data_IF_099517051616
#
_entry.id   IF_099517051616
#
_cell.length_a   1.000
_cell.length_b   1.000
_cell.length_c   1.000
_cell.angle_alpha   90.00
_cell.angle_beta   90.00
_cell.angle_gamma   90.00
#
_symmetry.space_group_name_H-M   'P 1'
#
loop_
_entity.id
_entity.type
_entity.pdbx_description
1 polymer ?
#
# COMPACT_ATOMS: atom_id res chain seq x y z
N UNK A 1 -17.11 -21.32 7.91
CA UNK A 1 -16.10 -22.59 8.10
C UNK A 1 -14.77 -22.28 6.67
N UNK A 2 -14.32 -21.36 6.35
CA UNK A 2 -12.79 -21.19 5.82
C UNK A 2 -12.00 -20.03 6.28
N UNK A 3 -12.64 -19.56 7.96
CA UNK A 3 -11.43 -18.22 8.41
C UNK A 3 -10.40 -18.77 9.24
N UNK A 4 -10.68 -20.15 9.39
CA UNK A 4 -9.71 -20.73 10.57
C UNK A 4 -8.69 -21.27 9.91
N UNK A 5 -8.25 -22.08 8.60
CA UNK A 5 -6.89 -22.51 7.91
C UNK A 5 -6.33 -21.12 7.55
N UNK A 6 -6.52 -20.23 7.41
CA UNK A 6 -6.22 -18.92 6.62
C UNK A 6 -4.48 -18.71 7.21
N UNK A 7 -5.16 -18.24 8.78
CA UNK A 7 -4.16 -17.88 10.01
C UNK A 7 -3.12 -18.40 9.95
N UNK A 8 -3.39 -19.77 9.82
CA UNK A 8 -1.99 -21.16 10.10
C UNK A 8 -1.10 -20.94 8.96
N UNK A 9 -1.48 -20.96 7.54
CA UNK A 9 -0.76 -20.09 6.58
C UNK A 9 0.18 -18.86 6.55
N UNK A 10 -0.16 -17.68 7.70
CA UNK A 10 0.95 -17.01 7.98
C UNK A 10 2.57 -17.73 8.34
N UNK A 11 2.25 -18.45 8.93
CA UNK A 11 3.58 -19.67 9.46
C UNK A 11 4.42 -20.69 8.35
N UNK A 12 3.58 -20.36 7.02
CA UNK A 12 4.44 -20.98 5.74
C UNK A 12 5.69 -20.75 5.79
N UNK A 13 6.48 -21.98 4.53
CA UNK A 13 7.81 -21.49 4.78
C UNK A 13 8.16 -20.83 3.09
N UNK A 14 6.74 -20.92 2.68
CA UNK A 14 7.06 -20.32 1.35
C UNK A 14 6.53 -19.08 1.88
N UNK A 15 7.63 -17.96 0.71
CA UNK A 15 7.47 -16.34 1.35
C UNK A 15 5.62 -16.11 0.63
N UNK A 16 5.47 -16.33 -1.04
CA UNK A 16 4.42 -15.41 -1.62
C UNK A 16 3.10 -16.62 -0.90
N UNK A 17 3.10 -18.09 -0.72
CA UNK A 17 1.51 -17.56 0.14
C UNK A 17 1.57 -17.66 1.55
N UNK A 18 2.87 -16.84 2.34
CA UNK A 18 2.26 -16.62 3.52
C UNK A 18 2.32 -14.97 3.48
N UNK A 19 2.36 -14.17 1.83
CA UNK A 19 2.24 -13.24 2.02
C UNK A 19 1.00 -12.81 1.56
N UNK A 20 0.69 -14.01 0.78
CA UNK A 20 -0.92 -13.51 -0.04
C UNK A 20 -2.53 -13.91 1.08
N UNK A 21 -1.65 -14.67 2.18
CA UNK A 21 -2.65 -15.67 3.14
C UNK A 21 -2.48 -13.99 4.74
N UNK A 22 -1.64 -13.24 4.82
CA UNK A 22 -1.80 -11.85 5.49
C UNK A 22 -2.72 -10.89 4.94
N UNK A 23 -2.65 -10.53 3.25
CA UNK A 23 -3.11 -9.70 2.53
C UNK A 23 -4.97 -10.31 2.28
N UNK A 24 -5.36 -11.90 2.10
CA UNK A 24 -6.32 -12.39 1.84
C UNK A 24 -7.20 -12.05 3.13
N UNK A 25 -6.17 -12.26 4.82
CA UNK A 25 -7.02 -11.95 5.55
C UNK A 25 -7.62 -10.58 6.04
N UNK A 26 -6.51 -9.82 5.58
CA UNK A 26 -6.52 -8.15 5.63
C UNK A 26 -7.67 -7.63 4.65
N UNK A 27 -8.33 -8.71 3.23
CA UNK A 27 -9.11 -7.98 2.35
C UNK A 27 -10.24 -8.83 3.79
N UNK A 28 -10.24 -9.85 3.71
CA UNK A 28 -11.57 -10.49 4.41
C UNK A 28 -12.23 -9.62 5.85
N UNK A 29 -11.18 -8.95 6.35
CA UNK A 29 -11.75 -8.39 7.73
C UNK A 29 -12.64 -6.80 7.05
N UNK A 30 -11.64 -5.96 5.75
CA UNK A 30 -12.25 -5.33 5.14
C UNK A 30 -13.67 -5.21 4.58
N UNK A 31 -13.69 -6.37 4.21
CA UNK A 31 -15.14 -6.26 3.52
C UNK A 31 -16.46 -6.92 4.82
N UNK A 32 -15.71 -7.49 6.18
CA UNK A 32 -16.63 -7.80 7.07
C UNK A 32 -16.72 -6.90 7.44
N UNK A 33 -15.97 -5.43 8.14
CA UNK A 33 -16.43 -4.29 8.70
C UNK A 33 -17.17 -3.62 7.88
N UNK A 34 -16.59 -3.40 6.52
CA UNK A 34 -17.93 -3.00 5.40
C UNK A 34 -19.27 -3.59 5.82
N UNK A 35 -19.42 -4.77 5.48
CA UNK A 35 -20.72 -5.16 6.07
C UNK A 35 -21.34 -5.41 7.46
N UNK A 36 -20.83 -5.44 8.02
CA UNK A 36 -21.02 -5.05 10.13
C UNK A 36 -19.86 -4.37 10.53
N UNK A 37 -20.31 -2.83 10.58
CA UNK A 37 -19.52 -2.09 12.09
C UNK A 37 -19.21 -2.76 13.37
N UNK A 38 -19.95 -3.96 13.13
CA UNK A 38 -20.34 -3.94 15.14
C UNK A 38 -18.87 -5.74 14.76
N UNK A 39 -18.47 -5.80 13.87
CA UNK A 39 -18.09 -7.12 12.94
C UNK A 39 -17.07 -7.48 13.86
N UNK A 40 -16.75 -8.48 14.91
CA UNK A 40 -15.59 -9.08 15.54
C UNK A 40 -14.45 -8.51 15.07
N UNK A 41 -13.56 -8.18 15.89
CA UNK A 41 -12.42 -7.58 15.96
C UNK A 41 -10.88 -8.82 15.89
N UNK A 42 -10.52 -8.87 15.24
CA UNK A 42 -9.47 -10.31 14.82
C UNK A 42 -8.89 -10.28 16.44
N UNK A 43 -8.75 -11.58 16.39
CA UNK A 43 -8.24 -12.50 17.84
C UNK A 43 -7.03 -12.08 18.04
N UNK A 44 -6.85 -11.84 19.33
CA UNK A 44 -5.48 -11.60 19.93
C UNK A 44 -3.96 -12.84 19.57
N UNK A 45 -4.52 -13.67 19.20
CA UNK A 45 -3.25 -14.88 18.44
C UNK A 45 -3.01 -14.17 17.16
N UNK A 46 -3.67 -13.68 16.51
CA UNK A 46 -3.80 -13.66 15.16
C UNK A 46 -2.94 -12.28 15.14
N UNK A 47 -3.47 -11.11 16.30
CA UNK A 47 -1.97 -9.78 16.22
C UNK A 47 -1.15 -10.32 16.16
N UNK A 48 -0.72 -10.78 17.66
CA UNK A 48 0.31 -11.27 18.09
C UNK A 48 1.43 -12.23 16.63
N UNK A 49 0.61 -12.87 15.96
CA UNK A 49 1.08 -13.82 14.68
C UNK A 49 1.81 -13.00 13.80
N UNK A 50 1.24 -11.62 13.36
CA UNK A 50 1.16 -10.45 12.81
C UNK A 50 2.29 -9.72 12.86
N UNK A 51 2.29 -9.15 14.37
CA UNK A 51 3.54 -8.59 14.95
C UNK A 51 4.94 -9.10 14.48
N UNK A 52 5.03 -10.22 14.96
CA UNK A 52 5.66 -11.29 15.18
C UNK A 52 6.40 -11.22 13.36
N UNK A 53 5.66 -11.67 12.74
CA UNK A 53 6.25 -11.42 11.22
C UNK A 53 6.33 -9.66 10.84
N UNK A 54 5.94 -8.89 11.07
CA UNK A 54 6.16 -7.59 10.93
C UNK A 54 7.93 -6.66 11.23
N UNK A 55 8.14 -7.76 12.22
CA UNK A 55 9.08 -7.64 13.43
C UNK A 55 10.55 -8.92 13.06
N UNK A 56 10.02 -9.74 11.81
CA UNK A 56 11.01 -11.03 11.63
C UNK A 56 12.61 -10.67 11.37
N UNK A 57 13.67 -11.18 12.05
CA UNK A 57 15.23 -11.27 12.12
C UNK A 57 15.24 -12.28 11.36
N UNK A 58 14.80 -13.01 11.14
CA UNK A 58 15.35 -14.18 10.33
C UNK A 58 16.83 -14.05 9.52
N UNK A 59 18.35 -14.69 9.74
CA UNK A 59 18.94 -14.53 9.14
C UNK A 59 19.13 -15.18 7.97
N UNK A 60 18.68 -16.41 7.61
CA UNK A 60 19.30 -16.97 6.34
C UNK A 60 18.00 -16.60 5.02
N UNK A 61 17.18 -15.98 5.29
CA UNK A 61 16.55 -14.89 4.20
C UNK A 61 16.84 -13.82 3.41
N UNK A 62 17.12 -13.88 1.97
CA UNK A 62 17.54 -12.81 1.29
C UNK A 62 17.08 -11.04 1.93
N UNK A 63 17.75 -10.26 1.65
CA UNK A 63 17.48 -8.90 2.04
C UNK A 63 16.62 -8.26 1.52
N UNK A 64 16.22 -8.66 0.23
CA UNK A 64 15.10 -8.15 0.03
C UNK A 64 13.61 -8.51 0.13
N UNK A 65 13.74 -9.65 0.07
CA UNK A 65 12.38 -10.70 0.42
C UNK A 65 12.15 -10.21 1.91
N UNK A 66 12.92 -10.42 2.81
CA UNK A 66 12.72 -9.77 4.02
C UNK A 66 12.55 -8.11 4.52
N UNK A 67 12.57 -7.08 3.60
CA UNK A 67 12.09 -6.28 3.54
C UNK A 67 11.01 -5.93 3.10
N UNK A 68 10.48 -6.90 2.06
CA UNK A 68 8.89 -6.89 1.11
C UNK A 68 8.24 -6.98 2.51
N UNK A 69 8.52 -8.51 3.06
CA UNK A 69 7.66 -9.18 4.04
C UNK A 69 7.38 -8.65 5.33
N UNK A 70 8.45 -7.82 5.76
CA UNK A 70 8.22 -6.51 7.43
C UNK A 70 7.33 -5.67 6.34
N UNK A 71 7.78 -4.87 5.42
CA UNK A 71 7.20 -3.96 4.72
C UNK A 71 5.10 -4.35 4.88
N UNK A 72 4.81 -5.50 3.94
CA UNK A 72 3.67 -6.39 3.82
C UNK A 72 2.81 -6.11 5.21
N UNK A 73 3.32 -6.92 6.48
CA UNK A 73 3.10 -7.79 7.54
C UNK A 73 2.58 -6.33 8.15
N UNK A 74 3.53 -5.43 8.14
CA UNK A 74 2.97 -4.18 9.13
C UNK A 74 1.83 -3.65 8.15
N UNK A 75 1.70 -3.00 7.42
CA UNK A 75 0.59 -2.69 6.66
C UNK A 75 -0.73 -3.61 7.09
N UNK A 76 -0.43 -4.68 6.86
CA UNK A 76 -1.01 -5.46 7.40
C UNK A 76 -1.80 -5.41 8.81
N UNK A 77 -0.40 -5.29 9.82
CA UNK A 77 -0.80 -5.44 11.19
C UNK A 77 -1.30 -3.79 11.67
N UNK A 78 -0.87 -2.82 10.74
CA UNK A 78 -1.71 -1.47 10.82
C UNK A 78 -3.09 -1.27 10.62
N UNK A 79 -3.58 -1.89 9.78
CA UNK A 79 -4.91 -1.79 9.38
C UNK A 79 -5.72 -2.45 10.32
N UNK A 80 -5.30 -3.60 11.09
CA UNK A 80 -6.17 -4.03 12.35
C UNK A 80 -5.90 -3.21 13.03
N UNK A 81 -5.13 -2.28 14.05
CA UNK A 81 -4.39 -1.55 15.11
C UNK A 81 -4.86 -0.59 14.62
N UNK A 82 -4.57 0.34 13.39
CA UNK A 82 -5.05 1.91 13.33
C UNK A 82 -5.94 1.96 12.13
N UNK A 83 -6.99 1.15 11.81
CA UNK A 83 -8.25 1.31 10.31
C UNK A 83 -7.36 1.55 9.49
N UNK A 84 -5.88 1.61 9.62
CA UNK A 84 -5.16 2.12 8.17
C UNK A 84 -5.41 1.34 7.21
N UNK A 85 -5.77 1.52 6.26
CA UNK A 85 -5.83 1.12 5.04
C UNK A 85 -4.74 1.06 4.20
N UNK A 86 -3.94 0.03 2.79
CA UNK A 86 -3.03 0.28 2.28
C UNK A 86 -2.99 1.49 1.55
N UNK A 87 -2.37 2.29 1.20
CA UNK A 87 -1.99 3.42 -0.05
C UNK A 87 -1.41 3.33 -0.87
N UNK A 88 -1.79 2.96 -2.01
CA UNK A 88 -0.95 2.73 -3.18
C UNK A 88 -1.52 3.72 -4.48
N UNK A 89 -0.49 3.81 -5.00
CA UNK A 89 -0.45 5.09 -6.30
C UNK A 89 0.39 4.74 -7.31
N UNK A 90 -0.95 4.30 -8.47
CA UNK A 90 -0.02 4.22 -9.85
C UNK A 90 -0.30 4.95 -10.69
N UNK A 91 0.74 4.97 -11.75
CA UNK A 91 0.48 6.76 -12.36
C UNK A 91 0.56 5.75 -14.06
N UNK A 92 -0.42 6.19 -14.58
CA UNK A 92 -0.78 5.66 -15.88
C UNK A 92 -0.90 6.99 -16.91
N UNK A 93 0.39 6.88 -17.95
CA UNK A 93 -0.07 8.10 -18.79
C UNK A 93 0.41 9.81 -17.86
N UNK A 94 -1.05 10.23 -18.37
CA UNK A 94 -1.17 11.31 -17.26
C UNK A 94 -1.91 11.75 -15.94
N UNK A 95 -2.78 10.43 -15.98
CA UNK A 95 -3.57 10.49 -14.62
C UNK A 95 -2.82 9.54 -13.91
N UNK A 96 -3.64 9.31 -12.30
CA UNK A 96 -2.86 8.76 -11.29
C UNK A 96 -3.81 8.19 -10.42
N UNK A 97 -4.17 6.47 -10.73
CA UNK A 97 -5.07 5.54 -9.93
C UNK A 97 -4.44 5.62 -8.16
N UNK A 98 -5.28 6.06 -7.44
CA UNK A 98 -5.37 5.77 -6.22
C UNK A 98 -6.03 5.14 -5.29
N UNK A 99 -5.22 4.04 -4.75
CA UNK A 99 -6.15 2.49 -4.25
C UNK A 99 -5.83 3.19 -2.96
N UNK A 100 -6.80 2.59 -1.94
CA UNK A 100 -6.63 3.11 -0.68
C UNK A 100 -7.44 2.27 0.51
N UNK A 101 -7.70 1.01 -0.36
CA UNK A 101 -8.61 -0.15 -0.01
C UNK A 101 -7.76 -1.84 -0.12
N UNK A 102 -7.82 -2.95 0.75
CA UNK A 102 -7.46 -3.95 0.30
C UNK A 102 -7.78 -4.50 -0.69
N UNK A 103 -9.54 -4.34 -0.62
CA UNK A 103 -10.10 -4.97 -1.89
C UNK A 103 -9.40 -4.64 -3.05
N UNK A 104 -9.11 -2.79 -3.20
CA UNK A 104 -9.00 -2.71 -4.50
C UNK A 104 -7.81 -3.11 -4.69
N UNK A 105 -6.60 -3.23 -3.69
CA UNK A 105 -5.03 -3.56 -3.98
C UNK A 105 -5.32 -5.05 -4.94
N UNK A 106 -6.14 -5.99 -4.28
CA UNK A 106 -6.41 -7.59 -4.95
C UNK A 106 -7.05 -7.29 -6.17
N UNK A 107 -8.24 -6.06 -6.47
CA UNK A 107 -8.63 -6.27 -7.76
C UNK A 107 -7.43 -5.64 -8.72
N UNK A 108 -6.66 -4.32 -8.22
CA UNK A 108 -5.65 -4.47 -9.10
C UNK A 108 -4.52 -5.18 -9.57
N UNK A 109 -3.84 -6.25 -8.38
CA UNK A 109 -3.32 -7.16 -8.68
C UNK A 109 -3.93 -8.12 -9.28
N UNK A 110 -4.94 -8.73 -9.23
CA UNK A 110 -5.53 -9.93 -10.41
C UNK A 110 -5.70 -8.88 -11.82
N UNK A 111 -6.23 -7.75 -11.79
CA UNK A 111 -5.93 -7.32 -13.69
C UNK A 111 -4.59 -7.35 -14.22
N UNK A 112 -3.88 -6.79 -12.89
CA UNK A 112 -2.58 -6.66 -13.35
C UNK A 112 -1.69 -7.84 -14.08
N UNK A 113 -2.28 -8.94 -13.17
CA UNK A 113 -1.78 -10.22 -13.47
C UNK A 113 -2.50 -10.64 -14.65
N UNK A 114 -3.59 -10.84 -15.18
CA UNK A 114 -4.47 -11.10 -16.90
C UNK A 114 -4.11 -10.27 -17.65
N UNK A 115 -4.00 -8.87 -16.82
CA UNK A 115 -3.33 -8.14 -18.39
C UNK A 115 -2.11 -7.64 -18.82
N UNK A 116 -1.67 -8.03 -17.64
CA UNK A 116 0.19 -7.77 -17.85
C UNK A 116 0.48 -6.45 -18.58
N UNK A 117 1.28 -6.19 -19.73
CA UNK A 117 1.73 -4.80 -20.28
C UNK A 117 0.46 -4.05 -20.44
N UNK A 118 -0.73 -5.10 -20.85
CA UNK A 118 -1.72 -4.33 -21.39
C UNK A 118 -2.42 -3.15 -20.45
N UNK A 119 -2.42 -3.30 -18.53
CA UNK A 119 -2.84 -2.96 -17.65
C UNK A 119 -3.18 -1.32 -18.17
N UNK A 120 -2.09 -0.84 -18.12
CA UNK A 120 -2.12 0.47 -18.58
C UNK A 120 -3.29 1.12 -19.72
N UNK A 121 -3.57 0.09 -20.77
CA UNK A 121 -3.75 0.72 -21.59
C UNK A 121 -5.86 0.50 -21.24
N UNK A 122 -6.25 -0.62 -20.34
CA UNK A 122 -7.15 -0.83 -20.14
C UNK A 122 -7.46 0.11 -18.91
N UNK A 123 -6.58 0.95 -18.03
CA UNK A 123 -6.66 1.50 -17.39
C UNK A 123 -7.31 2.62 -17.95
N UNK A 124 -7.36 3.19 -19.40
CA UNK A 124 -7.72 4.79 -20.03
C UNK A 124 -8.65 4.50 -20.63
N UNK A 125 -9.10 3.28 -21.29
CA UNK A 125 -9.93 3.06 -22.40
C UNK A 125 -10.92 2.17 -22.11
N UNK A 126 -10.76 1.20 -21.31
CA UNK A 126 -11.77 0.73 -20.89
C UNK A 126 -12.54 0.92 -19.58
N UNK A 127 -13.94 1.37 -20.27
CA UNK A 127 -14.91 1.96 -19.57
C UNK A 127 -15.08 1.02 -18.17
N UNK A 128 -15.38 -0.49 -17.85
CA UNK A 128 -15.49 -1.21 -16.74
C UNK A 128 -14.41 -1.43 -16.31
N UNK A 129 -13.09 -1.24 -16.37
CA UNK A 129 -12.04 -1.14 -15.48
C UNK A 129 -11.84 0.23 -15.11
N UNK A 130 -12.15 1.21 -15.83
CA UNK A 130 -12.26 2.70 -14.95
C UNK A 130 -12.98 2.50 -13.89
N UNK A 131 -14.62 1.91 -14.29
CA UNK A 131 -15.55 1.60 -13.12
C UNK A 131 -15.24 1.30 -11.71
N UNK A 132 -14.49 0.03 -12.01
CA UNK A 132 -14.65 -0.72 -10.64
C UNK A 132 -13.26 0.39 -9.98
N UNK A 133 -12.62 1.09 -10.48
CA UNK A 133 -11.51 1.92 -9.75
C UNK A 133 -12.10 3.33 -9.47
N UNK A 134 -13.03 3.38 -9.99
CA UNK A 134 -13.94 4.68 -9.89
C UNK A 134 -13.20 5.99 -10.33
N UNK A 135 -12.26 5.87 -11.49
CA UNK A 135 -11.98 6.60 -12.52
C UNK A 135 -12.74 7.48 -12.89
N UNK A 136 -12.52 8.57 -13.50
CA UNK A 136 -13.34 9.45 -14.70
C UNK A 136 -14.02 8.85 -15.68
N UNK A 137 -14.90 9.21 -16.65
CA UNK A 137 -14.96 8.72 -17.97
C UNK A 137 -14.13 9.07 -18.58
N UNK A 138 -13.93 8.34 -19.66
CA UNK A 138 -12.29 8.17 -20.73
C UNK A 138 -12.14 9.59 -20.72
N UNK A 139 -10.81 10.29 -20.29
CA UNK A 139 -10.80 11.49 -20.53
C UNK A 139 -10.47 11.66 -22.67
N UNK A 140 -11.79 12.74 -23.11
CA UNK A 140 -11.21 12.81 -24.42
C UNK A 140 -9.92 13.75 -24.15
N UNK A 141 -9.10 12.72 -25.02
CA UNK A 141 -7.68 13.94 -24.68
C UNK A 141 -7.53 14.90 -25.49
N UNK A 142 -8.50 15.83 -24.52
CA UNK A 142 -7.52 17.38 -24.54
C UNK A 142 -6.25 17.66 -25.42
N UNK A 143 -6.19 17.76 -26.57
CA UNK A 143 -5.47 18.11 -27.13
C UNK A 143 -4.05 18.28 -26.20
N UNK A 144 -3.05 17.30 -26.42
CA UNK A 144 -1.38 17.64 -25.43
C UNK A 144 -1.22 18.85 -24.70
N UNK A 145 -2.03 18.49 -23.54
CA UNK A 145 -1.50 19.45 -22.53
C UNK A 145 0.27 19.84 -22.39
N UNK A 146 0.48 20.56 -22.96
CA UNK A 146 2.31 20.78 -22.49
C UNK A 146 2.61 20.56 -21.54
N UNK A 147 3.64 19.26 -21.54
CA UNK A 147 4.66 19.67 -20.25
C UNK A 147 4.84 20.90 -20.00
N UNK A 148 4.25 21.62 -19.13
CA UNK A 148 4.72 23.00 -18.69
C UNK A 148 6.00 23.21 -19.17
N UNK A 149 6.49 24.77 -18.94
CA UNK A 149 7.84 25.15 -19.50
C UNK A 149 9.39 23.87 -18.45
N UNK A 150 9.68 23.44 -18.96
CA UNK A 150 10.85 23.02 -18.07
C UNK A 150 11.49 23.57 -16.86
N UNK A 151 11.71 24.95 -17.44
CA UNK A 151 12.10 25.85 -16.16
C UNK A 151 10.99 25.54 -14.58
N UNK A 152 9.62 25.80 -15.50
CA UNK A 152 8.69 25.87 -14.59
C UNK A 152 8.54 25.21 -13.62
N UNK A 153 8.60 23.73 -14.08
CA UNK A 153 8.95 22.35 -13.52
C UNK A 153 9.96 22.52 -12.57
N UNK A 154 11.04 22.70 -12.96
CA UNK A 154 12.39 23.26 -12.29
C UNK A 154 12.10 23.98 -10.74
N UNK A 155 11.49 25.11 -11.48
CA UNK A 155 10.96 26.24 -10.26
C UNK A 155 10.28 25.63 -9.02
N UNK A 156 9.00 24.49 -9.37
CA UNK A 156 8.27 23.96 -8.61
C UNK A 156 8.86 22.70 -7.75
N UNK A 157 9.81 22.08 -8.27
CA UNK A 157 10.50 21.25 -7.88
C UNK A 157 11.80 22.11 -6.43
N UNK A 158 12.41 22.87 -7.00
CA UNK A 158 13.14 23.84 -6.03
C UNK A 158 12.57 24.22 -5.04
N UNK A 159 11.10 24.68 -5.52
CA UNK A 159 10.17 25.07 -4.09
C UNK A 159 9.79 23.90 -3.63
N UNK A 160 9.48 22.69 -4.05
CA UNK A 160 8.84 21.72 -3.38
C UNK A 160 10.44 21.47 -2.40
N UNK A 161 11.60 21.32 -2.68
CA UNK A 161 12.38 20.59 -2.25
C UNK A 161 13.45 21.75 -1.14
N UNK A 162 13.17 22.62 -0.96
CA UNK A 162 13.42 23.69 -0.19
C UNK A 162 12.01 23.40 0.98
N UNK A 163 11.24 23.96 0.60
CA UNK A 163 9.84 23.09 1.90
C UNK A 163 10.23 22.07 2.34
N UNK A 164 10.53 21.23 1.62
CA UNK A 164 10.58 19.64 2.43
C UNK A 164 11.83 19.58 3.40
N UNK A 165 12.87 20.70 3.03
CA UNK A 165 14.41 20.87 3.68
C UNK A 165 13.61 21.45 4.93
N UNK A 166 13.24 22.63 4.88
CA UNK A 166 12.46 23.75 5.80
C UNK A 166 11.60 22.70 7.11
N UNK A 167 10.82 21.88 6.40
CA UNK A 167 9.78 20.61 7.50
C UNK A 167 10.99 19.92 8.21
N UNK A 168 11.94 19.15 7.17
CA UNK A 168 12.88 18.20 8.09
C UNK A 168 13.85 18.73 9.06
N UNK A 169 14.32 20.12 8.50
CA UNK A 169 15.05 20.85 9.53
C UNK A 169 14.60 20.91 10.67
N UNK A 170 13.08 21.30 11.66
CA UNK A 170 12.95 21.35 12.54
C UNK A 170 12.72 19.65 13.60
N UNK A 171 12.76 18.85 12.41
CA UNK A 171 12.83 17.55 13.03
C UNK A 171 13.99 16.86 12.83
N UNK A 172 15.06 17.10 12.67
CA UNK A 172 16.19 16.72 12.62
C UNK A 172 16.75 17.44 13.89
N UNK A 173 16.46 18.63 14.49
CA UNK A 173 16.90 18.72 15.88
C UNK A 173 16.42 17.93 16.79
N UNK A 174 15.35 17.38 16.74
CA UNK A 174 14.79 16.81 18.32
C UNK A 174 15.93 15.36 18.32
N UNK A 175 16.56 15.09 17.21
CA UNK A 175 17.82 14.15 17.46
C UNK A 175 19.03 14.60 18.40
N UNK A 176 19.37 15.62 18.23
CA UNK A 176 20.77 16.44 19.46
C UNK A 176 20.23 16.94 20.49
N UNK A 177 19.07 16.94 20.31
CA UNK A 177 18.13 17.46 22.24
C UNK A 177 18.08 15.75 22.69
N UNK A 178 17.43 15.16 21.59
CA UNK A 178 17.52 13.57 22.97
C UNK A 178 18.06 12.50 23.44
N UNK A 179 19.60 13.37 22.61
CA UNK A 179 21.09 12.66 23.27
C UNK A 179 21.36 13.67 24.16
N UNK A 180 21.02 14.98 24.29
CA UNK A 180 21.71 15.72 25.56
C UNK A 180 20.33 15.44 26.96
N UNK A 181 19.60 14.58 26.72
CA UNK A 181 18.94 14.10 28.17
C UNK A 181 19.05 12.76 28.92
N UNK A 182 19.94 12.09 27.69
CA UNK A 182 20.46 10.42 28.21
C UNK A 182 21.64 10.34 28.86
N UNK A 183 21.95 11.65 28.92
CA UNK A 183 23.65 11.94 30.11
C UNK A 183 23.29 12.63 31.43
#
# INVERSE_FOLDING_TARGET
YAPEKIPGLIESSDADLRNQAGETIAVLYEIARDIDSIFAEPPESLLITLDKKANDSVKYKGKKEKRLQRATFREIYNSFEEGRSPEFTIKFGREVLEIQSWTGRLYYNGFSNLLGAGMNVHLKENGFLRSVFNLDDVAVEEGQKAKGNRFERQLANKAAFKLRTQALKKTRDNKVTRSQHDD
#
